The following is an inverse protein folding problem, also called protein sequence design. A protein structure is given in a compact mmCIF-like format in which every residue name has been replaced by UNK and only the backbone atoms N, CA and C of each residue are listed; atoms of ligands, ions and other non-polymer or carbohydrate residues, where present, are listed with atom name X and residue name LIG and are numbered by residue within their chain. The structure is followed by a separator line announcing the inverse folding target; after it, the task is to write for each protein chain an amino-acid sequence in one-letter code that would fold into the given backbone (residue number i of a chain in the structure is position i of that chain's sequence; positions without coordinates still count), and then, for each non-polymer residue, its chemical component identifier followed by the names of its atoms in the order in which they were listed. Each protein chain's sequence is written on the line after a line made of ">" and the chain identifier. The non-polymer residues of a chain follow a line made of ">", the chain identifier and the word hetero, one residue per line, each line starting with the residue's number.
data_IF_240490371326
#
_entry.id   IF_240490371326
#
_cell.length_a   1.000
_cell.length_b   1.000
_cell.length_c   1.000
_cell.angle_alpha   90.00
_cell.angle_beta   90.00
_cell.angle_gamma   90.00
#
_symmetry.space_group_name_H-M   'P 1'
#
loop_
_entity.id
_entity.type
_entity.pdbx_description
1 polymer ?
#
# COMPACT_ATOMS: atom_id res chain seq x y z
N UNK A 1 9.95 14.95 -32.27
CA UNK A 1 9.37 15.63 -30.54
C UNK A 1 8.19 14.57 -30.56
N UNK A 2 7.51 14.61 -29.55
CA UNK A 2 6.29 13.94 -28.99
C UNK A 2 5.26 15.19 -29.54
N UNK A 3 4.29 14.95 -30.02
CA UNK A 3 2.75 15.86 -29.74
C UNK A 3 2.54 16.11 -28.89
N UNK A 4 1.50 17.31 -28.59
CA UNK A 4 0.32 17.05 -27.48
C UNK A 4 -0.37 15.99 -27.01
N UNK A 5 -1.50 15.62 -28.33
CA UNK A 5 -1.78 14.40 -28.10
C UNK A 5 -1.28 12.91 -27.37
N UNK A 6 -0.17 12.93 -28.26
CA UNK A 6 0.71 11.67 -27.53
C UNK A 6 1.48 12.22 -26.53
N UNK A 7 1.62 13.16 -25.90
CA UNK A 7 2.03 13.33 -24.61
C UNK A 7 0.84 12.88 -23.36
N UNK A 8 -0.37 13.66 -23.89
CA UNK A 8 -1.85 13.02 -23.18
C UNK A 8 -1.95 11.81 -22.87
N UNK A 9 -2.02 10.96 -24.08
CA UNK A 9 -1.53 9.16 -24.15
C UNK A 9 -0.45 8.73 -23.45
N UNK A 10 0.26 9.22 -23.04
CA UNK A 10 1.09 8.82 -22.65
C UNK A 10 1.78 9.09 -20.79
N UNK A 11 0.46 10.32 -20.45
CA UNK A 11 0.06 10.50 -19.13
C UNK A 11 -0.69 9.43 -18.73
N UNK A 12 -1.94 9.70 -19.49
CA UNK A 12 -2.96 8.58 -19.24
C UNK A 12 -2.42 7.33 -18.54
N UNK A 13 -1.36 6.47 -19.75
CA UNK A 13 -0.41 5.07 -19.05
C UNK A 13 0.20 5.06 -18.21
N UNK A 14 0.86 6.97 -18.36
CA UNK A 14 1.89 6.84 -16.75
C UNK A 14 1.17 6.66 -15.30
N UNK A 15 0.10 7.47 -15.61
CA UNK A 15 -0.94 8.06 -14.56
C UNK A 15 -1.80 6.45 -14.21
N UNK A 16 -1.96 5.91 -14.86
CA UNK A 16 -2.66 4.00 -15.01
C UNK A 16 -1.75 3.30 -13.68
N UNK A 17 -0.22 3.32 -14.53
CA UNK A 17 0.66 2.85 -13.99
C UNK A 17 0.93 3.24 -12.72
N UNK A 18 1.08 4.39 -11.92
CA UNK A 18 1.13 5.21 -10.93
C UNK A 18 0.18 4.12 -10.10
N UNK A 19 -1.09 4.05 -10.45
CA UNK A 19 -2.50 3.76 -9.52
C UNK A 19 -2.13 2.28 -9.43
N UNK A 20 -1.75 1.30 -10.47
CA UNK A 20 -1.40 -0.25 -10.02
C UNK A 20 0.09 -0.07 -8.61
N UNK A 21 0.87 0.79 -9.22
CA UNK A 21 1.88 0.76 -8.23
C UNK A 21 1.23 0.64 -6.63
N UNK A 22 0.58 2.14 -6.55
CA UNK A 22 -0.14 2.40 -5.31
C UNK A 22 -1.01 1.35 -4.58
N UNK A 23 -1.82 0.63 -5.44
CA UNK A 23 -2.66 -0.55 -5.18
C UNK A 23 -1.71 -1.85 -4.67
N UNK A 24 -0.42 -2.00 -5.16
CA UNK A 24 -0.03 -2.80 -4.82
C UNK A 24 1.09 -2.47 -3.63
N UNK A 25 1.14 -1.28 -3.22
CA UNK A 25 1.57 -1.02 -2.23
C UNK A 25 0.58 -1.41 -0.86
N UNK A 26 -1.14 -0.31 -1.07
CA UNK A 26 -1.74 -1.00 -0.08
C UNK A 26 -1.71 -2.33 -0.02
N UNK A 27 -2.36 -3.18 -1.10
CA UNK A 27 -2.22 -4.67 -0.83
C UNK A 27 -1.24 -5.05 0.07
N UNK A 28 -0.17 -5.00 -0.15
CA UNK A 28 1.19 -5.12 0.84
C UNK A 28 1.03 -5.04 2.06
N UNK A 29 0.86 -3.45 2.87
CA UNK A 29 -0.07 -3.02 3.99
C UNK A 29 -0.72 -3.66 4.33
N UNK A 30 -1.76 -4.30 3.70
CA UNK A 30 -3.27 -4.66 4.16
C UNK A 30 -2.95 -6.11 4.65
N UNK A 31 -1.98 -7.08 3.28
CA UNK A 31 -1.55 -8.50 3.85
C UNK A 31 -0.66 -8.58 5.07
N UNK A 32 -0.50 -7.63 5.38
CA UNK A 32 0.98 -7.60 6.58
C UNK A 32 0.25 -7.52 7.75
N UNK A 33 -1.18 -6.65 7.66
CA UNK A 33 -2.11 -6.61 9.14
C UNK A 33 -2.71 -8.13 9.29
N UNK A 34 -3.42 -8.47 8.03
CA UNK A 34 -4.65 -9.34 8.01
C UNK A 34 -3.19 -10.65 8.51
N UNK A 35 -2.42 -10.69 7.99
CA UNK A 35 -1.50 -11.78 8.59
C UNK A 35 -1.02 -11.84 10.06
N UNK A 36 -0.74 -10.09 10.14
CA UNK A 36 -0.59 -10.31 12.07
C UNK A 36 -1.80 -10.57 12.82
N UNK A 37 -3.09 -10.38 12.36
CA UNK A 37 -4.48 -10.59 13.15
C UNK A 37 -3.82 -11.93 13.12
N UNK A 38 -4.47 -12.98 11.66
CA UNK A 38 -4.46 -13.88 11.71
C UNK A 38 -3.04 -15.01 13.02
N UNK A 39 -1.85 -14.19 12.72
CA UNK A 39 -1.04 -14.93 13.83
C UNK A 39 -1.28 -14.43 15.32
N UNK A 40 -1.76 -13.76 15.66
CA UNK A 40 -2.04 -12.86 16.69
C UNK A 40 -3.35 -14.00 17.26
N UNK A 41 -4.38 -14.36 16.48
CA UNK A 41 -5.48 -15.13 17.03
C UNK A 41 -4.74 -16.41 17.20
N UNK A 42 -4.17 -17.05 16.26
CA UNK A 42 -3.16 -18.30 16.30
C UNK A 42 -2.55 -18.78 17.61
N UNK A 43 -2.19 -17.60 17.81
CA UNK A 43 -0.95 -17.49 19.10
C UNK A 43 -1.69 -17.54 20.80
N UNK A 44 -3.07 -17.55 20.32
CA UNK A 44 -3.70 -17.60 21.80
C UNK A 44 -4.23 -18.81 22.39
N UNK A 45 -3.60 -19.18 23.83
CA UNK A 45 -4.07 -20.67 24.33
C UNK A 45 -5.52 -20.91 24.02
N UNK A 46 -5.76 -22.22 23.39
CA UNK A 46 -6.92 -23.32 23.52
C UNK A 46 -8.29 -22.74 24.13
N UNK A 47 -7.93 -22.51 25.49
CA UNK A 47 -9.02 -22.21 26.50
C UNK A 47 -9.16 -20.93 25.81
N UNK A 48 -8.50 -20.19 25.70
CA UNK A 48 -9.10 -18.84 25.35
C UNK A 48 -9.55 -18.87 23.99
N UNK A 49 -9.11 -19.56 22.89
CA UNK A 49 -9.83 -19.37 21.78
C UNK A 49 -11.41 -20.49 21.88
N UNK A 50 -11.34 -21.69 22.60
CA UNK A 50 -12.92 -21.98 22.75
C UNK A 50 -14.01 -20.99 24.07
N UNK A 51 -13.55 -20.21 24.73
CA UNK A 51 -14.37 -19.37 25.35
C UNK A 51 -14.56 -17.95 24.17
N UNK A 52 -15.53 -18.46 23.13
CA UNK A 52 -15.64 -17.64 22.11
C UNK A 52 -17.25 -16.77 23.03
N UNK A 53 -17.50 -16.42 23.95
CA UNK A 53 -18.33 -15.33 24.53
C UNK A 53 -17.46 -14.07 24.88
N UNK A 54 -16.07 -14.23 24.93
CA UNK A 54 -15.02 -12.96 25.02
C UNK A 54 -14.76 -12.56 23.32
N UNK A 55 -15.27 -12.07 22.84
CA UNK A 55 -14.74 -11.12 21.37
C UNK A 55 -14.46 -9.72 21.59
N UNK A 56 -13.28 -9.87 23.22
CA UNK A 56 -12.41 -8.75 22.90
C UNK A 56 -11.29 -8.73 23.00
N UNK A 57 -10.83 -8.63 21.70
CA UNK A 57 -9.48 -8.09 21.69
C UNK A 57 -8.66 -7.54 22.95
N UNK A 58 -7.86 -8.10 23.25
CA UNK A 58 -6.87 -7.33 24.99
C UNK A 58 -6.38 -6.68 24.66
N UNK A 59 -5.42 -5.55 25.47
CA UNK A 59 -4.30 -5.46 25.50
C UNK A 59 -3.23 -6.03 25.19
N UNK A 60 -3.18 -7.60 25.81
CA UNK A 60 -2.46 -8.68 25.47
C UNK A 60 -2.01 -9.19 24.15
N UNK A 61 -3.56 -8.87 23.58
CA UNK A 61 -3.65 -9.03 22.25
C UNK A 61 -2.91 -8.17 21.33
N UNK A 62 -3.17 -7.04 21.25
CA UNK A 62 -2.73 -6.02 20.88
C UNK A 62 -1.13 -5.75 21.04
N UNK A 63 -0.77 -6.16 22.26
CA UNK A 63 1.15 -5.91 22.22
C UNK A 63 1.45 -7.41 21.45
N UNK A 64 0.64 -8.48 21.18
CA UNK A 64 1.41 -9.62 20.88
C UNK A 64 0.97 -9.24 18.57
N UNK A 65 0.03 -8.51 18.56
CA UNK A 65 -0.11 -8.48 16.93
C UNK A 65 0.92 -6.89 16.73
N UNK A 66 0.74 -6.34 17.49
CA UNK A 66 2.07 -5.07 17.01
C UNK A 66 2.98 -6.15 16.97
N UNK A 67 3.89 -6.61 18.00
CA UNK A 67 5.10 -7.15 17.81
C UNK A 67 5.38 -8.22 16.64
N UNK A 68 4.23 -8.72 16.19
CA UNK A 68 4.52 -9.16 15.06
C UNK A 68 4.34 -8.67 13.62
N UNK A 69 3.31 -7.40 13.81
CA UNK A 69 3.12 -6.96 12.64
C UNK A 69 4.80 -6.02 12.83
N UNK A 70 5.41 -5.71 13.62
CA UNK A 70 6.65 -5.12 13.57
C UNK A 70 7.80 -5.57 12.74
N UNK A 71 7.40 -6.69 13.25
CA UNK A 71 8.83 -7.95 12.51
C UNK A 71 8.05 -8.28 10.78
N UNK A 72 6.72 -8.31 10.89
CA UNK A 72 6.28 -8.86 9.32
C UNK A 72 6.85 -7.45 8.42
N UNK A 73 6.46 -6.39 9.07
CA UNK A 73 7.22 -5.18 8.79
C UNK A 73 8.35 -4.98 8.19
N UNK A 74 8.98 -5.32 9.24
CA UNK A 74 10.84 -5.28 9.06
C UNK A 74 11.43 -6.28 7.92
N UNK A 75 10.82 -7.70 7.45
CA UNK A 75 10.76 -8.69 6.98
C UNK A 75 10.59 -8.01 5.15
N UNK A 76 9.06 -7.03 4.92
CA UNK A 76 8.61 -6.73 3.75
C UNK A 76 9.33 -4.88 3.86
N UNK A 77 10.60 -4.50 4.63
CA UNK A 77 10.99 -3.05 4.36
C UNK A 77 10.92 -3.16 3.29
N UNK A 78 11.94 -3.84 2.74
CA UNK A 78 12.80 -3.41 1.41
C UNK A 78 11.69 -3.26 0.22
N UNK A 79 11.10 -3.92 0.09
CA UNK A 79 9.78 -4.20 -0.90
C UNK A 79 8.78 -2.86 -0.92
N UNK A 80 8.28 -2.75 0.57
CA UNK A 80 7.80 -1.66 0.76
C UNK A 80 8.18 0.11 0.39
N UNK A 81 10.21 -0.01 0.43
CA UNK A 81 10.64 0.85 0.49
C UNK A 81 10.91 0.88 -1.36
N UNK A 82 11.04 -0.21 -2.26
CA UNK A 82 10.88 -0.46 -3.13
C UNK A 82 10.05 0.09 -3.98
N UNK A 83 8.66 0.06 -3.87
CA UNK A 83 7.24 0.47 -4.15
C UNK A 83 6.77 1.86 -3.67
N UNK A 84 7.63 2.74 -2.68
CA UNK A 84 7.47 3.84 -2.54
C UNK A 84 8.42 4.58 -2.93
N UNK A 85 9.52 4.15 -3.04
CA UNK A 85 10.40 4.91 -4.51
C UNK A 85 9.77 4.88 -5.85
N UNK A 86 9.29 4.10 -6.09
CA UNK A 86 8.96 3.33 -7.41
C UNK A 86 7.35 4.73 -8.01
N UNK A 87 6.77 4.79 -6.64
CA UNK A 87 5.69 5.81 -6.58
C UNK A 87 6.26 6.99 -6.85
N UNK A 88 7.10 7.68 -6.40
CA UNK A 88 7.88 8.67 -6.22
C UNK A 88 8.84 9.38 -7.61
N UNK A 89 9.51 8.61 -8.49
CA UNK A 89 10.03 8.11 -9.51
C UNK A 89 9.31 8.57 -10.58
N UNK A 90 7.75 8.05 -10.07
CA UNK A 90 6.62 7.75 -11.58
C UNK A 90 5.91 9.13 -11.21
N UNK A 91 5.59 9.80 -9.97
CA UNK A 91 5.13 10.86 -9.56
C UNK A 91 6.26 12.33 -10.07
N UNK A 92 7.38 12.01 -10.01
CA UNK A 92 8.18 12.77 -10.79
C UNK A 92 8.19 12.99 -12.00
N UNK A 93 8.26 12.10 -13.02
CA UNK A 93 8.59 11.80 -13.98
C UNK A 93 7.18 11.99 -14.45
N UNK A 94 5.49 11.55 -13.86
CA UNK A 94 4.27 12.69 -14.34
C UNK A 94 5.03 14.10 -14.20
N UNK A 95 5.13 14.53 -13.40
CA UNK A 95 5.02 16.49 -13.23
C UNK A 95 6.31 16.46 -14.11
N UNK A 96 7.11 16.21 -14.89
CA UNK A 96 8.06 17.04 -15.60
C UNK A 96 7.24 16.57 -17.39
N UNK A 97 6.55 15.45 -17.52
CA UNK A 97 6.27 15.61 -18.88
C UNK A 97 5.01 16.44 -18.84
N UNK A 98 4.23 16.91 -18.22
CA UNK A 98 2.74 17.44 -17.73
C UNK A 98 3.60 19.03 -18.13
N UNK A 99 4.79 19.10 -16.88
CA UNK A 99 5.57 21.05 -17.30
C UNK A 99 5.92 21.11 -18.61
N UNK A 100 6.55 19.75 -19.48
CA UNK A 100 7.23 20.03 -20.86
C UNK A 100 5.75 20.00 -21.92
N UNK A 101 5.09 19.76 -21.53
CA UNK A 101 3.64 19.58 -22.72
C UNK A 101 2.50 20.28 -22.12
N UNK A 102 2.64 21.46 -21.21
CA UNK A 102 1.77 22.35 -20.60
C UNK A 102 0.83 21.63 -20.68
N UNK A 103 0.31 20.61 -20.16
CA UNK A 103 -0.60 19.74 -19.47
C UNK A 103 -1.15 20.02 -18.20
N UNK A 104 -2.11 21.00 -18.13
CA UNK A 104 -2.60 21.53 -16.76
C UNK A 104 -3.54 20.32 -16.17
N UNK A 105 -4.01 19.33 -16.90
CA UNK A 105 -5.42 18.68 -16.50
C UNK A 105 -5.10 18.10 -15.25
N UNK A 106 -6.25 18.22 -14.16
CA UNK A 106 -6.45 17.91 -12.78
C UNK A 106 -5.98 16.17 -12.66
N UNK A 107 -4.92 16.07 -11.83
CA UNK A 107 -4.58 14.86 -11.49
C UNK A 107 -5.42 13.45 -10.74
N UNK A 108 -5.66 12.57 -11.21
CA UNK A 108 -6.89 12.11 -10.47
C UNK A 108 -6.77 11.39 -9.23
N UNK A 109 -7.76 11.49 -8.27
CA UNK A 109 -7.35 11.29 -6.99
C UNK A 109 -7.27 9.67 -6.76
N UNK A 110 -6.08 9.44 -6.28
CA UNK A 110 -6.25 8.04 -6.22
C UNK A 110 -6.91 7.53 -4.79
N UNK A 111 -7.66 6.79 -4.76
CA UNK A 111 -8.87 6.34 -3.80
C UNK A 111 -8.61 4.60 -3.89
N UNK A 112 -7.69 4.05 -2.76
CA UNK A 112 -7.99 2.69 -2.54
C UNK A 112 -8.85 2.19 -2.20
N UNK A 113 -9.88 1.32 -3.32
CA UNK A 113 -11.20 0.56 -3.07
C UNK A 113 -11.29 -0.39 -2.06
#
# INVERSE_FOLDING_TARGET
>A
MMNHPEACTALTRMEARLRETRHNLFELERSLRERAEDETIDSRPKARRYNRRMSNWTSLDEDAYLRILDRLVRNAVADLDRLRRKIERQDVAIEALRQKYRVNAARPIYTPL
#
